data_IF_700856509358
#
_entry.id   IF_700856509358
#
_cell.length_a   1.000
_cell.length_b   1.000
_cell.length_c   1.000
_cell.angle_alpha   90.00
_cell.angle_beta   90.00
_cell.angle_gamma   90.00
#
_symmetry.space_group_name_H-M   'P 1'
#
loop_
_entity.id
_entity.type
_entity.pdbx_description
1 polymer ?
#
# COMPACT_ATOMS: atom_id res chain seq x y z
N UNK A 1 22.77 -6.62 -46.93
CA UNK A 1 22.18 -7.27 -45.51
C UNK A 1 22.81 -6.32 -44.49
N UNK A 2 22.84 -4.90 -44.38
CA UNK A 2 23.15 -4.39 -43.43
C UNK A 2 22.45 -3.18 -42.85
N UNK A 3 21.40 -3.19 -43.08
CA UNK A 3 20.22 -1.97 -42.83
C UNK A 3 19.50 -2.06 -41.33
N UNK A 4 19.52 -3.30 -41.53
CA UNK A 4 18.44 -4.09 -39.89
C UNK A 4 18.99 -3.76 -38.84
N UNK A 5 20.76 -3.78 -38.71
CA UNK A 5 21.47 -3.58 -37.72
C UNK A 5 21.18 -2.66 -37.04
N UNK A 6 21.29 -1.52 -37.43
CA UNK A 6 20.95 0.13 -36.74
C UNK A 6 19.68 0.25 -36.05
N UNK A 7 18.71 -0.17 -36.76
CA UNK A 7 17.21 0.23 -35.64
C UNK A 7 17.53 -0.89 -34.90
N UNK A 8 17.93 -2.07 -34.96
CA UNK A 8 17.71 -3.13 -33.90
C UNK A 8 18.67 -2.48 -32.68
N UNK A 9 20.02 -1.83 -32.55
CA UNK A 9 20.40 -1.03 -32.18
C UNK A 9 20.12 0.07 -31.19
N UNK A 10 19.48 1.01 -32.51
CA UNK A 10 18.28 1.77 -31.61
C UNK A 10 17.69 1.69 -30.73
N UNK A 11 16.46 0.38 -31.21
CA UNK A 11 15.67 0.10 -30.40
C UNK A 11 15.99 -0.30 -28.58
N UNK A 12 16.84 -1.33 -29.01
CA UNK A 12 17.68 -1.36 -27.78
C UNK A 12 18.20 -0.65 -26.69
N UNK A 13 18.62 0.61 -27.17
CA UNK A 13 19.13 1.52 -26.34
C UNK A 13 18.02 2.03 -25.92
N UNK A 14 16.79 2.52 -26.72
CA UNK A 14 15.32 3.06 -26.49
C UNK A 14 14.59 2.50 -24.98
N UNK A 15 14.60 1.01 -25.22
CA UNK A 15 14.52 0.00 -24.49
C UNK A 15 14.80 0.20 -22.80
N UNK A 16 16.34 0.08 -22.94
CA UNK A 16 17.52 0.53 -21.50
C UNK A 16 17.18 1.72 -21.36
N UNK A 17 17.08 2.68 -21.65
CA UNK A 17 17.04 4.19 -21.36
C UNK A 17 15.71 4.09 -20.49
N UNK A 18 14.51 3.53 -21.38
CA UNK A 18 12.88 3.69 -20.69
C UNK A 18 13.07 3.33 -19.40
N UNK A 19 13.50 2.01 -19.13
CA UNK A 19 13.56 1.25 -17.84
C UNK A 19 14.55 1.84 -16.86
N UNK A 20 15.25 2.22 -16.85
CA UNK A 20 16.16 3.18 -16.00
C UNK A 20 15.35 4.52 -15.45
N UNK A 21 15.03 5.09 -16.37
CA UNK A 21 14.09 6.38 -15.86
C UNK A 21 12.86 6.14 -15.31
N UNK A 22 12.18 4.96 -15.59
CA UNK A 22 11.26 4.62 -14.74
C UNK A 22 11.34 3.86 -13.39
N UNK A 23 12.85 3.30 -13.43
CA UNK A 23 13.68 3.03 -11.90
C UNK A 23 13.90 3.96 -11.07
N UNK A 24 14.12 5.23 -11.45
CA UNK A 24 14.40 6.23 -10.83
C UNK A 24 13.34 6.85 -10.22
N UNK A 25 12.36 7.19 -11.22
CA UNK A 25 11.19 7.71 -11.31
C UNK A 25 10.55 7.10 -9.89
N UNK A 26 10.45 5.65 -9.60
CA UNK A 26 9.85 4.44 -9.13
C UNK A 26 10.55 5.07 -7.10
N UNK A 27 11.82 4.81 -7.70
CA UNK A 27 12.57 4.94 -6.61
C UNK A 27 12.30 6.59 -5.70
N UNK A 28 12.53 7.93 -6.16
CA UNK A 28 12.67 8.86 -5.87
C UNK A 28 10.47 9.08 -5.28
N UNK A 29 9.62 8.93 -5.96
CA UNK A 29 8.07 8.58 -5.57
C UNK A 29 8.30 8.03 -4.29
N UNK A 30 8.74 7.06 -4.26
CA UNK A 30 8.63 6.28 -2.83
C UNK A 30 9.18 7.11 -1.68
N UNK A 31 10.24 7.56 -2.01
CA UNK A 31 11.08 8.34 -1.35
C UNK A 31 10.27 9.80 -0.57
N UNK A 32 9.35 10.55 -1.66
CA UNK A 32 8.97 11.44 -1.39
C UNK A 32 7.38 10.59 -0.51
N UNK A 33 6.67 10.29 -0.92
CA UNK A 33 5.88 8.91 0.03
C UNK A 33 6.37 8.74 1.43
N UNK A 34 7.00 8.34 1.57
CA UNK A 34 7.42 7.23 3.05
C UNK A 34 7.87 8.77 3.73
N UNK A 35 8.60 9.84 3.40
CA UNK A 35 8.51 10.51 3.87
C UNK A 35 7.59 11.65 3.92
N UNK A 36 6.17 11.72 3.55
CA UNK A 36 5.25 12.47 4.02
C UNK A 36 4.28 11.17 4.38
N UNK A 37 4.49 9.96 4.84
CA UNK A 37 3.46 9.61 5.84
C UNK A 37 4.63 9.60 7.58
N UNK A 38 5.46 9.66 7.09
CA UNK A 38 6.62 9.96 8.35
C UNK A 38 6.50 11.43 8.78
N UNK A 39 6.40 12.46 8.41
CA UNK A 39 5.65 14.09 8.63
C UNK A 39 4.65 13.91 9.08
N UNK A 40 3.40 13.38 8.29
CA UNK A 40 2.56 12.89 8.31
C UNK A 40 1.93 12.42 9.97
N UNK A 41 2.69 11.31 10.49
CA UNK A 41 2.29 10.72 11.51
C UNK A 41 3.21 11.72 13.05
N UNK A 42 4.65 12.50 12.56
CA UNK A 42 4.84 13.06 13.33
C UNK A 42 3.98 14.32 13.58
N UNK A 43 3.37 14.98 12.57
CA UNK A 43 2.20 16.26 12.96
C UNK A 43 1.28 15.72 14.03
N UNK A 44 1.00 14.25 13.46
CA UNK A 44 -0.66 13.67 14.30
C UNK A 44 0.13 13.94 15.73
N UNK A 45 1.31 13.18 16.17
CA UNK A 45 1.46 12.40 16.96
C UNK A 45 2.30 13.68 18.10
N UNK A 46 2.53 15.16 17.75
CA UNK A 46 2.64 15.74 18.38
C UNK A 46 1.33 16.51 18.65
N UNK A 47 0.07 16.73 17.66
CA UNK A 47 -1.10 17.23 18.23
C UNK A 47 -1.67 16.19 19.23
N UNK A 48 -1.54 15.25 19.26
CA UNK A 48 -1.80 13.80 20.45
C UNK A 48 -0.91 14.54 21.80
N UNK A 49 0.50 15.03 21.88
CA UNK A 49 0.98 15.69 22.91
C UNK A 49 0.52 16.64 23.31
N UNK A 50 -0.28 17.49 22.20
CA UNK A 50 -0.54 18.95 22.62
C UNK A 50 -2.35 18.84 23.56
N UNK A 51 -2.86 17.47 23.09
CA UNK A 51 -4.27 16.83 23.54
C UNK A 51 -3.90 16.85 24.78
N UNK A 52 -3.12 16.23 25.47
CA UNK A 52 -2.77 15.49 26.68
C UNK A 52 -3.22 14.23 26.91
N UNK A 53 -3.97 13.31 25.90
CA UNK A 53 -4.15 12.00 25.92
C UNK A 53 -4.39 11.46 24.45
N UNK A 54 -4.20 10.17 24.32
CA UNK A 54 -4.39 9.58 22.98
C UNK A 54 -5.64 8.55 23.49
N UNK A 55 -6.93 8.64 22.37
CA UNK A 55 -7.88 7.74 22.48
C UNK A 55 -7.32 6.22 21.51
N UNK A 56 -8.42 5.66 21.41
CA UNK A 56 -8.04 3.87 21.14
C UNK A 56 -7.86 4.52 19.26
N UNK A 57 -8.92 5.53 18.91
CA UNK A 57 -8.93 6.00 17.72
C UNK A 57 -7.59 6.41 17.18
N UNK A 58 -7.08 7.44 17.49
CA UNK A 58 -5.35 8.04 17.61
C UNK A 58 -4.56 6.93 17.50
N UNK A 59 -4.45 6.36 18.12
CA UNK A 59 -3.36 4.88 18.61
C UNK A 59 -3.66 4.31 17.17
N UNK A 60 -4.99 3.43 17.06
CA UNK A 60 -5.54 2.98 15.98
C UNK A 60 -4.89 3.72 14.48
N UNK A 61 -4.84 4.78 13.71
CA UNK A 61 -4.46 5.60 13.10
C UNK A 61 -3.07 5.60 13.25
N UNK A 62 -2.29 5.74 13.98
CA UNK A 62 -0.89 5.78 14.89
C UNK A 62 -0.15 4.33 13.40
N UNK A 63 -0.93 3.38 14.24
CA UNK A 63 -0.90 1.75 13.65
C UNK A 63 -1.12 1.92 12.17
N UNK A 64 -2.47 2.78 11.80
CA UNK A 64 -2.03 2.79 9.89
C UNK A 64 -1.11 3.36 9.26
N UNK A 65 -0.75 4.61 10.46
CA UNK A 65 1.04 5.04 9.52
C UNK A 65 1.69 4.25 9.32
N UNK A 66 2.18 3.48 10.54
CA UNK A 66 2.92 2.20 10.44
C UNK A 66 2.99 1.52 9.63
N UNK A 67 1.85 0.88 9.08
CA UNK A 67 1.71 -0.30 8.60
C UNK A 67 1.88 0.00 6.78
N UNK A 68 1.75 1.37 6.56
CA UNK A 68 1.48 2.29 5.52
C UNK A 68 2.97 2.43 5.26
N UNK A 69 3.74 2.17 6.35
CA UNK A 69 5.16 3.01 6.39
C UNK A 69 6.11 1.91 6.22
N UNK A 70 5.70 0.54 6.73
CA UNK A 70 6.35 -0.45 6.51
C UNK A 70 6.07 -1.33 5.11
N UNK A 71 4.67 -1.04 4.55
CA UNK A 71 4.74 -1.58 3.12
C UNK A 71 5.71 -0.53 2.38
N UNK A 72 5.71 0.44 2.66
CA UNK A 72 6.20 1.74 1.64
C UNK A 72 7.87 1.07 1.37
N UNK A 73 8.19 0.89 2.88
CA UNK A 73 9.76 0.43 2.86
C UNK A 73 9.64 -1.07 2.63
N UNK A 74 9.04 -1.99 2.20
CA UNK A 74 9.32 -3.61 1.53
C UNK A 74 9.32 -3.18 0.44
N UNK A 75 8.19 -2.48 -0.36
CA UNK A 75 7.99 -1.86 -2.01
C UNK A 75 9.46 -1.37 -2.43
N UNK A 76 9.81 -0.25 -1.50
CA UNK A 76 11.01 0.13 -1.76
C UNK A 76 12.60 -1.16 -2.24
N UNK A 77 12.60 -1.68 -1.04
CA UNK A 77 13.58 -2.92 -0.86
C UNK A 77 12.76 -3.97 -2.46
N UNK A 78 11.60 -4.29 -2.85
CA UNK A 78 11.49 -5.65 -3.48
C UNK A 78 11.16 -4.79 -5.06
N UNK A 79 11.08 -3.53 -5.33
CA UNK A 79 10.60 -2.96 -6.73
C UNK A 79 9.06 -3.14 -7.34
N UNK A 80 8.46 -4.24 -6.85
CA UNK A 80 7.13 -4.85 -7.16
C UNK A 80 6.26 -4.42 -5.75
N UNK A 81 4.83 -3.68 -6.35
CA UNK A 81 3.74 -3.29 -5.43
C UNK A 81 2.93 -4.11 -5.80
N UNK A 82 2.81 -5.97 -5.18
CA UNK A 82 1.81 -6.80 -5.45
C UNK A 82 0.11 -5.99 -4.62
N UNK A 83 -0.87 -5.90 -5.90
CA UNK A 83 -2.07 -5.68 -5.32
C UNK A 83 -2.33 -6.43 -3.86
N UNK A 84 -2.02 -7.19 -3.36
CA UNK A 84 -2.10 -7.99 -2.35
C UNK A 84 -2.06 -6.76 -0.44
N UNK A 85 -1.03 -6.03 -1.12
CA UNK A 85 -0.50 -4.85 0.00
C UNK A 85 -1.77 -3.97 -0.07
N UNK A 86 -2.40 -3.87 -1.06
CA UNK A 86 -3.60 -2.73 -1.06
C UNK A 86 -5.28 -3.65 -0.35
N UNK A 87 -4.53 -4.64 -0.41
CA UNK A 87 -5.97 -5.56 -0.03
C UNK A 87 -6.12 -5.82 1.55
N UNK A 88 -4.52 -5.38 1.92
CA UNK A 88 -3.82 -5.66 3.44
C UNK A 88 -4.70 -4.47 4.39
N UNK A 89 -4.36 -3.15 3.87
CA UNK A 89 -4.10 -2.11 3.85
C UNK A 89 -6.12 -2.00 4.20
N UNK A 90 -6.76 -2.19 3.49
CA UNK A 90 -8.25 -2.42 2.76
C UNK A 90 -8.75 -2.84 4.30
N UNK A 91 -8.20 -4.11 4.35
CA UNK A 91 -8.74 -5.45 5.42
C UNK A 91 -8.48 -5.07 6.93
N UNK A 92 -7.21 -4.17 7.07
CA UNK A 92 -7.13 -3.52 8.47
C UNK A 92 -7.96 -2.36 8.49
N UNK A 93 -8.32 -1.43 7.85
CA UNK A 93 -8.60 -0.24 7.77
C UNK A 93 -10.26 -0.14 8.15
N UNK A 94 -10.60 -1.58 7.74
CA UNK A 94 -12.33 -1.64 8.14
C UNK A 94 -12.41 -2.45 9.64
N UNK A 95 -11.22 -3.60 9.41
CA UNK A 95 -11.32 -4.07 10.89
C UNK A 95 -11.07 -3.48 12.11
N UNK A 96 -10.59 -2.13 12.13
CA UNK A 96 -10.18 -1.09 13.22
C UNK A 96 -11.24 -0.20 13.30
N UNK A 97 -11.94 0.20 11.76
CA UNK A 97 -13.25 0.38 12.21
C UNK A 97 -13.98 0.20 12.77
N UNK A 98 -14.27 -1.33 12.79
CA UNK A 98 -14.84 -1.87 13.81
C UNK A 98 -14.84 -2.04 14.92
N UNK A 99 -13.94 -1.91 15.41
CA UNK A 99 -13.62 -2.18 16.72
C UNK A 99 -13.57 -0.77 17.34
N UNK A 100 -13.19 -0.52 16.89
CA UNK A 100 -13.32 1.33 17.48
C UNK A 100 -14.43 1.82 18.04
N UNK A 101 -15.64 1.67 16.76
CA UNK A 101 -17.04 2.46 17.00
C UNK A 101 -18.17 0.89 17.02
N UNK A 102 -17.70 0.21 17.81
CA UNK A 102 -18.37 -1.66 17.44
C UNK A 102 -20.25 -0.46 18.71
N UNK A 103 -19.56 0.51 19.67
CA UNK A 103 -20.89 0.74 20.59
C UNK A 103 -22.07 1.35 19.67
N UNK A 104 -21.22 2.06 18.45
CA UNK A 104 -21.98 3.20 17.39
C UNK A 104 -22.70 2.84 16.31
N UNK A 105 -22.04 1.47 15.89
CA UNK A 105 -22.37 0.96 15.09
C UNK A 105 -23.76 0.02 14.62
N UNK A 106 -24.58 0.69 13.38
CA UNK A 106 -26.12 -0.39 13.57
C UNK A 106 -25.30 -1.60 13.41
N UNK A 107 -26.02 -2.71 13.49
CA UNK A 107 -25.89 -4.00 12.94
C UNK A 107 -25.89 -4.26 12.07
N UNK A 108 -26.51 -3.71 10.81
CA UNK A 108 -26.60 -3.71 9.30
C UNK A 108 -25.30 -3.41 9.13
N UNK A 109 -24.54 -2.21 9.84
CA UNK A 109 -23.40 -2.06 9.43
C UNK A 109 -21.97 -2.37 9.41
N UNK A 110 -22.53 -3.15 10.95
CA UNK A 110 -21.22 -4.67 11.29
C UNK A 110 -21.49 -5.30 10.19
N UNK A 111 -22.46 -5.93 10.07
CA UNK A 111 -22.61 -6.79 8.67
C UNK A 111 -21.83 -6.97 7.98
N UNK A 112 -22.27 -5.55 7.23
CA UNK A 112 -21.97 -5.21 5.49
C UNK A 112 -20.29 -5.39 5.89
N UNK A 113 -19.99 -4.47 6.44
CA UNK A 113 -18.36 -4.96 6.80
C UNK A 113 -17.50 -5.69 6.99
N UNK A 114 -18.06 -7.05 7.80
CA UNK A 114 -17.51 -8.11 7.80
C UNK A 114 -17.92 -8.82 6.79
N UNK A 115 -18.75 -8.68 5.89
CA UNK A 115 -19.36 -9.27 4.71
C UNK A 115 -18.09 -8.88 3.21
N UNK A 116 -17.88 -7.56 3.31
CA UNK A 116 -16.81 -6.58 2.70
C UNK A 116 -15.03 -7.23 3.07
N UNK A 117 -14.79 -7.36 4.44
CA UNK A 117 -13.74 -8.14 4.50
C UNK A 117 -13.76 -9.78 3.82
N UNK A 118 -14.63 -10.40 4.46
CA UNK A 118 -14.52 -11.82 3.75
C UNK A 118 -14.72 -11.33 2.21
N UNK A 119 -14.99 -10.73 1.55
CA UNK A 119 -14.86 -10.54 0.10
C UNK A 119 -13.43 -10.33 -0.14
N UNK A 120 -13.16 -9.38 0.51
CA UNK A 120 -11.55 -8.55 0.09
C UNK A 120 -10.75 -9.45 0.45
N UNK A 121 -10.68 -10.44 1.73
CA UNK A 121 -10.04 -11.64 1.78
C UNK A 121 -10.35 -12.83 0.97
N UNK A 122 -11.70 -13.34 0.24
CA UNK A 122 -11.76 -13.97 -0.83
C UNK A 122 -10.47 -13.95 -1.93
N UNK A 123 -10.80 -12.38 -2.40
CA UNK A 123 -10.01 -11.87 -3.80
C UNK A 123 -8.75 -12.06 -3.36
N UNK A 124 -8.06 -11.85 -2.47
CA UNK A 124 -7.01 -12.25 -2.08
C UNK A 124 -6.65 -14.00 -2.76
N UNK A 125 -7.15 -13.85 -1.73
CA UNK A 125 -7.12 -15.86 -2.30
C UNK A 125 -7.27 -16.15 -3.60
N UNK A 126 -8.33 -15.83 -4.41
CA UNK A 126 -8.11 -15.84 -6.05
C UNK A 126 -7.07 -15.85 -6.57
N UNK A 127 -6.89 -14.40 -5.97
CA UNK A 127 -5.63 -13.31 -6.40
C UNK A 127 -4.18 -14.40 -5.99
N UNK A 128 -4.49 -14.89 -5.45
CA UNK A 128 -2.73 -15.98 -4.89
C UNK A 128 -3.00 -16.97 -5.43
N UNK A 129 -4.03 -17.96 -6.00
CA UNK A 129 -3.95 -19.05 -6.46
C UNK A 129 -4.44 -18.79 -8.11
N UNK A 130 -4.37 -17.80 -8.81
CA UNK A 130 -4.07 -17.73 -10.23
C UNK A 130 -2.42 -17.94 -10.20
N UNK A 131 -1.49 -16.85 -8.75
CA UNK A 131 -0.23 -16.88 -9.54
C UNK A 131 0.51 -18.31 -9.02
N UNK A 132 -0.36 -18.79 -8.22
CA UNK A 132 0.21 -19.97 -8.52
C UNK A 132 0.09 -21.63 -9.16
N UNK A 133 -0.47 -21.19 -10.50
CA UNK A 133 -0.69 -21.80 -11.13
C UNK A 133 -0.25 -21.71 -12.58
N UNK A 134 0.90 -20.82 -13.08
CA UNK A 134 1.91 -20.45 -13.32
C UNK A 134 3.71 -20.85 -13.50
N UNK A 135 3.50 -21.30 -12.32
CA UNK A 135 4.75 -22.23 -11.93
C UNK A 135 4.79 -23.79 -11.43
#
# INVERSE_FOLDING_TARGET
MTRNAGILEMFKRAHRTGGTMVEIFKSLSLFIIGASIIWSATHFYVHLIHRGYATLQDLLLLFVYLEIGAMTGIYFKTGKLPVRFLIYVAVTAIARYLVVDVDHLKAMSVLTMSIAVIVLMAALWVSDHIHSSED
#
